data_IF_590488265700
#
_entry.id   IF_590488265700
#
_cell.length_a   1.000
_cell.length_b   1.000
_cell.length_c   1.000
_cell.angle_alpha   90.00
_cell.angle_beta   90.00
_cell.angle_gamma   90.00
#
_symmetry.space_group_name_H-M   'P 1'
#
loop_
_entity.id
_entity.type
_entity.pdbx_description
1 polymer ?
#
# COMPACT_ATOMS: atom_id res chain seq x y z
N UNK A 1 28.74 77.05 4.36
CA UNK A 1 28.27 75.53 5.09
C UNK A 1 28.45 74.97 6.55
N UNK A 2 29.42 75.69 6.53
CA UNK A 2 29.83 75.36 8.14
C UNK A 2 29.21 75.84 9.07
N UNK A 3 29.30 76.85 9.13
CA UNK A 3 27.88 77.97 10.47
C UNK A 3 26.68 77.31 10.80
N UNK A 4 25.96 76.48 9.55
CA UNK A 4 24.76 76.15 10.11
C UNK A 4 24.94 74.56 10.74
N UNK A 5 25.62 73.91 10.86
CA UNK A 5 26.00 72.62 11.36
C UNK A 5 26.60 72.80 12.57
N UNK A 6 26.88 73.66 13.21
CA UNK A 6 27.20 74.44 14.64
C UNK A 6 26.37 74.64 15.53
N UNK A 7 24.61 75.07 14.77
CA UNK A 7 23.50 74.86 15.34
C UNK A 7 23.22 74.07 16.48
N UNK A 8 22.71 74.57 17.51
CA UNK A 8 22.44 73.11 18.90
C UNK A 8 21.44 72.88 17.92
N UNK A 9 20.39 73.47 17.35
CA UNK A 9 19.34 72.89 16.70
C UNK A 9 19.40 71.95 15.42
N UNK A 10 19.98 72.07 14.79
CA UNK A 10 20.11 71.40 13.75
C UNK A 10 21.58 70.07 13.79
N UNK A 11 22.03 70.02 15.03
CA UNK A 11 22.83 69.17 15.92
C UNK A 11 21.72 68.02 16.72
N UNK A 12 20.56 68.48 17.17
CA UNK A 12 19.30 67.68 17.61
C UNK A 12 18.58 67.12 16.44
N UNK A 13 18.44 67.69 15.31
CA UNK A 13 17.67 67.07 14.27
C UNK A 13 18.61 66.10 13.69
N UNK A 14 19.84 65.99 13.57
CA UNK A 14 20.80 65.44 13.14
C UNK A 14 20.62 63.89 14.18
N UNK A 15 21.00 64.10 15.52
CA UNK A 15 20.96 63.26 16.11
C UNK A 15 19.48 62.26 16.56
N UNK A 16 18.29 62.77 16.45
CA UNK A 16 17.04 62.28 16.09
C UNK A 16 16.91 61.26 15.02
N UNK A 17 17.38 62.13 13.65
CA UNK A 17 17.14 61.09 12.50
C UNK A 17 17.82 59.92 12.38
N UNK A 18 19.52 60.54 12.96
CA UNK A 18 20.44 58.47 13.25
C UNK A 18 20.01 57.57 14.32
N UNK A 19 19.18 58.42 15.39
CA UNK A 19 18.28 57.24 16.35
C UNK A 19 17.27 56.53 15.68
N UNK A 20 16.32 57.59 14.40
CA UNK A 20 15.45 56.85 14.33
C UNK A 20 15.48 55.59 12.99
N UNK A 21 17.12 56.01 12.50
CA UNK A 21 17.87 55.04 11.60
C UNK A 21 18.06 53.79 11.84
N UNK A 22 18.82 54.07 13.55
CA UNK A 22 19.20 53.11 14.61
C UNK A 22 18.24 51.75 14.45
N UNK A 23 16.74 52.88 14.98
CA UNK A 23 15.92 51.86 15.70
C UNK A 23 15.06 51.34 14.80
N UNK A 24 15.00 51.65 13.10
CA UNK A 24 14.52 51.22 11.97
C UNK A 24 15.40 49.77 11.55
N UNK A 25 17.11 49.86 11.58
CA UNK A 25 17.76 49.24 11.03
C UNK A 25 17.41 47.45 12.06
N UNK A 26 17.73 48.01 13.40
CA UNK A 26 17.24 46.83 14.21
C UNK A 26 16.51 46.16 14.25
N UNK A 27 14.94 47.00 14.32
CA UNK A 27 14.02 46.51 13.84
C UNK A 27 13.64 45.39 12.88
N UNK A 28 14.42 46.36 11.90
CA UNK A 28 14.31 45.20 10.24
C UNK A 28 15.34 44.06 10.28
N UNK A 29 15.82 44.25 11.08
CA UNK A 29 17.28 43.05 11.21
C UNK A 29 16.72 41.73 11.79
N UNK A 30 15.78 42.16 12.93
CA UNK A 30 15.42 41.41 13.92
C UNK A 30 14.34 40.53 13.68
N UNK A 31 13.38 41.47 12.61
CA UNK A 31 11.98 40.56 11.66
C UNK A 31 12.41 39.92 10.86
N UNK A 32 13.52 40.71 9.80
CA UNK A 32 13.94 39.51 8.55
C UNK A 32 14.74 37.81 9.40
N UNK A 33 15.85 38.18 9.95
CA UNK A 33 16.41 37.23 10.39
C UNK A 33 15.63 36.46 11.37
N UNK A 34 14.49 36.45 11.62
CA UNK A 34 13.72 35.86 12.57
C UNK A 34 13.28 34.93 11.67
N UNK A 35 12.63 35.65 10.75
CA UNK A 35 11.21 35.20 9.91
C UNK A 35 11.98 34.30 8.65
N UNK A 36 13.27 34.71 8.78
CA UNK A 36 14.11 33.63 8.05
C UNK A 36 14.63 31.87 8.60
N UNK A 37 14.64 32.43 10.00
CA UNK A 37 15.04 31.52 11.16
C UNK A 37 14.44 30.55 10.74
N UNK A 38 12.55 30.91 10.91
CA UNK A 38 11.41 30.54 10.79
C UNK A 38 11.03 29.65 10.22
N UNK A 39 11.26 30.19 8.97
CA UNK A 39 11.26 29.58 7.51
C UNK A 39 12.24 28.39 7.14
N UNK A 40 13.12 28.58 7.61
CA UNK A 40 14.39 27.88 7.63
C UNK A 40 14.12 26.41 8.21
N UNK A 41 13.91 26.50 9.94
CA UNK A 41 13.19 25.49 10.95
C UNK A 41 11.71 24.91 10.01
N UNK A 42 11.03 25.40 9.84
CA UNK A 42 9.52 24.82 8.97
C UNK A 42 9.81 24.26 7.56
N UNK A 43 11.00 24.90 7.45
CA UNK A 43 11.13 23.61 5.66
C UNK A 43 11.80 22.75 5.89
N UNK A 44 12.97 22.62 6.89
CA UNK A 44 13.51 21.07 7.64
C UNK A 44 12.66 20.15 8.15
N UNK A 45 11.79 20.40 9.18
CA UNK A 45 10.37 20.28 9.88
C UNK A 45 9.05 19.35 8.40
N UNK A 46 9.15 19.91 7.78
CA UNK A 46 8.72 19.86 6.52
C UNK A 46 8.85 18.59 5.65
N UNK A 47 9.95 18.92 4.92
CA UNK A 47 10.85 18.18 4.65
C UNK A 47 11.44 16.60 5.33
N UNK A 48 11.19 16.43 6.65
CA UNK A 48 11.60 15.69 7.67
C UNK A 48 10.27 14.69 7.96
N UNK A 49 9.48 15.35 7.86
CA UNK A 49 7.52 14.80 7.67
C UNK A 49 7.61 14.06 6.85
N UNK A 50 7.94 14.89 5.35
CA UNK A 50 7.55 14.16 4.05
C UNK A 50 8.69 13.00 3.55
N UNK A 51 9.90 12.97 4.46
CA UNK A 51 10.66 11.98 4.47
C UNK A 51 10.02 10.90 4.68
N UNK A 52 9.67 10.95 6.28
CA UNK A 52 8.79 9.92 7.42
C UNK A 52 7.80 9.50 6.14
N UNK A 53 6.91 10.17 5.86
CA UNK A 53 5.64 9.55 5.35
C UNK A 53 5.95 8.90 4.10
N UNK A 54 7.01 9.11 2.90
CA UNK A 54 7.40 8.28 2.40
C UNK A 54 8.07 6.95 2.76
N UNK A 55 8.85 7.03 3.68
CA UNK A 55 9.66 5.52 4.28
C UNK A 55 8.68 4.98 5.10
N UNK A 56 7.43 5.26 5.36
CA UNK A 56 6.68 4.83 6.20
C UNK A 56 5.59 3.98 4.87
N UNK A 57 5.16 4.69 3.72
CA UNK A 57 4.68 4.22 2.53
C UNK A 57 5.22 3.12 1.53
N UNK A 58 6.72 3.29 1.82
CA UNK A 58 7.72 2.33 1.14
C UNK A 58 7.57 1.19 2.01
N UNK A 59 7.66 1.26 3.18
CA UNK A 59 7.90 -0.30 4.09
C UNK A 59 6.34 -0.85 4.04
N UNK A 60 5.42 -0.01 4.06
CA UNK A 60 4.03 -0.66 4.00
C UNK A 60 3.88 -1.44 2.59
N UNK A 61 4.47 -0.84 1.26
CA UNK A 61 4.26 -1.00 0.12
C UNK A 61 4.84 -2.72 -0.07
N UNK A 62 6.34 -2.59 0.93
CA UNK A 62 6.95 -3.91 0.98
C UNK A 62 6.35 -4.73 1.63
N UNK A 63 5.48 -4.60 3.09
CA UNK A 63 4.72 -5.56 3.76
C UNK A 63 4.27 -6.54 2.62
N UNK A 64 3.20 -5.25 2.01
CA UNK A 64 1.90 -5.86 1.42
C UNK A 64 2.80 -6.76 -0.27
N UNK A 65 3.64 -6.56 -0.51
CA UNK A 65 4.28 -7.15 -1.74
C UNK A 65 4.74 -8.34 -1.33
N UNK A 66 5.27 -8.58 0.07
CA UNK A 66 5.55 -10.23 0.23
C UNK A 66 4.85 -10.61 0.76
N UNK A 67 3.54 -9.82 1.74
CA UNK A 67 1.93 -10.94 1.82
C UNK A 67 1.60 -11.18 0.17
N UNK A 68 1.66 -10.67 -0.48
CA UNK A 68 1.34 -11.07 -1.74
C UNK A 68 1.43 -12.18 -2.04
N UNK A 69 3.14 -12.04 -2.39
CA UNK A 69 3.71 -12.98 -3.44
C UNK A 69 4.09 -14.74 -2.94
N UNK A 70 3.83 -14.02 -0.97
CA UNK A 70 3.99 -15.15 -0.59
C UNK A 70 2.33 -16.39 -0.22
N UNK A 71 1.05 -15.09 -0.91
CA UNK A 71 0.15 -16.12 -1.36
C UNK A 71 -0.14 -16.10 -2.30
N UNK A 72 0.32 -15.63 -3.26
CA UNK A 72 0.71 -16.30 -4.70
C UNK A 72 1.74 -17.29 -4.83
N UNK A 73 2.44 -17.97 -3.89
CA UNK A 73 3.05 -18.81 -3.96
C UNK A 73 1.61 -20.29 -3.39
N UNK A 74 1.46 -20.07 -2.18
CA UNK A 74 0.33 -21.22 -1.73
C UNK A 74 -0.79 -21.08 -2.86
N UNK A 75 -0.83 -20.09 -3.11
CA UNK A 75 -1.80 -20.56 -4.53
C UNK A 75 -1.69 -21.65 -5.78
N UNK A 76 -0.53 -21.14 -5.66
CA UNK A 76 0.34 -21.96 -6.77
C UNK A 76 0.40 -23.80 -6.69
N UNK A 77 0.89 -23.72 -5.44
CA UNK A 77 0.85 -24.63 -4.64
C UNK A 77 -0.26 -25.60 -4.73
N UNK A 78 -1.47 -24.85 -4.32
CA UNK A 78 -2.61 -25.15 -4.06
C UNK A 78 -3.25 -26.07 -5.44
N UNK A 79 -3.06 -24.76 -6.79
CA UNK A 79 -3.49 -24.95 -8.36
C UNK A 79 -2.73 -26.80 -8.68
N UNK A 80 -1.29 -26.94 -8.43
CA UNK A 80 -0.94 -28.08 -9.29
C UNK A 80 -0.98 -29.83 -7.78
N UNK A 81 -1.62 -29.24 -6.64
CA UNK A 81 -2.07 -30.40 -6.13
C UNK A 81 -3.39 -30.52 -6.80
N UNK A 82 -4.17 -29.38 -6.80
CA UNK A 82 -5.43 -29.70 -7.84
C UNK A 82 -5.47 -30.53 -8.98
N UNK A 83 -4.51 -30.34 -10.06
CA UNK A 83 -4.07 -30.34 -11.57
C UNK A 83 -3.37 -32.00 -11.24
N UNK A 84 -2.97 -32.32 -9.80
CA UNK A 84 -2.44 -33.63 -9.80
C UNK A 84 -3.17 -34.69 -9.46
N UNK A 85 -4.44 -34.09 -8.62
CA UNK A 85 -5.85 -34.84 -8.19
C UNK A 85 -6.62 -34.98 -9.73
N UNK A 86 -6.80 -33.78 -10.16
CA UNK A 86 -7.52 -34.18 -11.34
C UNK A 86 -7.35 -35.61 -12.08
N UNK A 87 -5.40 -35.19 -12.96
CA UNK A 87 -5.18 -36.46 -13.26
C UNK A 87 -5.37 -38.09 -12.54
N UNK A 88 -5.17 -37.76 -11.21
CA UNK A 88 -5.56 -39.28 -10.77
C UNK A 88 -7.24 -39.74 -10.70
N UNK A 89 -7.73 -38.68 -10.83
CA UNK A 89 -9.00 -38.58 -10.66
C UNK A 89 -9.71 -39.34 -12.30
N UNK A 90 -9.21 -38.49 -13.18
CA UNK A 90 -9.63 -38.87 -14.50
C UNK A 90 -9.05 -40.38 -15.03
N UNK A 91 -7.83 -40.72 -14.43
CA UNK A 91 -7.56 -41.96 -14.66
C UNK A 91 -8.49 -43.13 -14.21
N UNK A 92 -8.50 -42.86 -12.75
CA UNK A 92 -9.33 -43.54 -12.32
C UNK A 92 -11.11 -43.52 -13.27
N UNK A 93 -11.45 -42.79 -13.87
CA UNK A 93 -12.62 -42.67 -14.43
C UNK A 93 -12.45 -43.69 -15.92
N UNK A 94 -11.22 -43.07 -16.50
CA UNK A 94 -11.08 -43.88 -17.62
C UNK A 94 -10.71 -45.42 -17.14
N UNK A 95 -9.94 -46.03 -15.62
CA UNK A 95 -10.01 -47.46 -15.60
C UNK A 95 -11.13 -48.01 -15.21
N UNK A 96 -12.67 -47.32 -14.46
CA UNK A 96 -14.12 -47.71 -14.49
C UNK A 96 -14.65 -48.04 -15.89
N UNK A 97 -14.40 -46.98 -16.05
CA UNK A 97 -15.23 -46.91 -17.82
C UNK A 97 -14.24 -48.29 -18.59
N UNK A 98 -13.26 -48.64 -18.69
CA UNK A 98 -12.32 -49.62 -19.29
C UNK A 98 -13.04 -50.57 -18.82
N UNK A 99 -13.11 -51.27 -16.94
CA UNK A 99 -14.37 -51.99 -16.61
C UNK A 99 -15.10 -52.24 -16.70
N UNK A 100 -16.56 -51.25 -16.80
CA UNK A 100 -17.59 -51.71 -17.38
C UNK A 100 -17.72 -51.41 -18.66
N UNK A 101 -16.80 -51.43 -19.28
CA UNK A 101 -17.08 -51.88 -21.21
C UNK A 101 -16.30 -53.25 -21.40
N UNK A 102 -15.69 -53.71 -20.46
CA UNK A 102 -15.55 -55.42 -20.10
C UNK A 102 -16.47 -56.50 -20.02
N UNK A 103 -17.46 -55.51 -18.68
CA UNK A 103 -18.64 -56.76 -17.93
C UNK A 103 -19.78 -57.02 -19.25
N UNK A 104 -20.06 -58.20 -19.49
CA UNK A 104 -20.68 -58.04 -20.50
C UNK A 104 -22.64 -58.39 -20.09
N UNK A 105 -22.49 -57.67 -18.34
CA UNK A 105 -23.50 -57.48 -18.06
C UNK A 105 -23.76 -56.40 -17.83
N UNK A 106 -22.87 -55.35 -18.30
CA UNK A 106 -22.85 -53.58 -17.91
C UNK A 106 -24.58 -52.99 -18.44
N UNK A 107 -24.86 -53.06 -19.26
CA UNK A 107 -25.92 -53.07 -19.99
C UNK A 107 -27.13 -53.40 -19.24
N UNK A 108 -27.29 -54.46 -18.66
CA UNK A 108 -28.35 -55.48 -18.42
C UNK A 108 -28.69 -54.90 -17.53
N UNK A 109 -30.28 -54.57 -17.48
CA UNK A 109 -30.91 -54.30 -15.75
C UNK A 109 -31.66 -55.28 -15.08
N UNK A 110 -30.47 -55.47 -14.03
CA UNK A 110 -30.28 -56.69 -12.77
C UNK A 110 -31.77 -56.92 -12.74
N UNK A 111 -33.20 -56.28 -12.85
CA UNK A 111 -34.32 -57.15 -12.83
C UNK A 111 -35.10 -56.78 -13.76
N UNK A 112 -35.33 -57.38 -14.89
CA UNK A 112 -36.48 -57.66 -16.20
C UNK A 112 -37.70 -57.81 -15.39
N UNK A 113 -38.31 -57.20 -16.22
CA UNK A 113 -39.69 -57.35 -16.33
C UNK A 113 -40.60 -58.16 -14.80
N UNK A 114 -39.99 -59.47 -15.76
CA UNK A 114 -40.29 -60.73 -15.15
C UNK A 114 -39.76 -60.86 -13.13
N UNK A 115 -38.59 -60.57 -12.68
CA UNK A 115 -38.50 -60.58 -12.10
C UNK A 115 -38.92 -59.38 -10.99
N UNK A 116 -39.61 -58.42 -11.37
CA UNK A 116 -40.46 -57.63 -10.68
C UNK A 116 -41.90 -58.61 -10.06
N UNK A 117 -42.40 -59.33 -11.32
CA UNK A 117 -43.61 -60.10 -10.64
C UNK A 117 -43.26 -61.41 -9.52
N UNK A 118 -41.91 -61.74 -9.74
CA UNK A 118 -41.45 -62.97 -8.70
C UNK A 118 -41.52 -61.98 -7.32
N UNK A 119 -41.13 -61.06 -7.12
CA UNK A 119 -40.56 -60.65 -5.47
C UNK A 119 -42.04 -60.09 -5.30
N UNK A 120 -42.70 -59.27 -5.80
CA UNK A 120 -44.42 -58.65 -5.70
C UNK A 120 -45.32 -60.15 -4.97
N UNK A 121 -44.64 -61.20 -5.54
CA UNK A 121 -45.46 -62.86 -5.33
C UNK A 121 -45.05 -63.49 -3.96
N UNK A 122 -43.98 -63.09 -3.07
CA UNK A 122 -43.65 -63.63 -2.21
C UNK A 122 -43.72 -62.59 -0.81
N UNK A 123 -44.56 -61.59 -0.94
CA UNK A 123 -45.25 -61.02 0.19
C UNK A 123 -46.83 -61.65 0.51
#
# INVERSE_FOLDING_TARGET
MIGALANKWVGYGIAVVLLALAVWWGVSTIYNNGYDAASLKYKAEIAELKQAASDAANAETERQVAANNAAKAREAERIAEMQAANEDLQSQIEELQREASQDPDAGRTALGAPGVQRINKVR
#
